data_IF_185557224421
#
_entry.id   IF_185557224421
#
_cell.length_a   1.000
_cell.length_b   1.000
_cell.length_c   1.000
_cell.angle_alpha   90.00
_cell.angle_beta   90.00
_cell.angle_gamma   90.00
#
_symmetry.space_group_name_H-M   'P 1'
#
loop_
_entity.id
_entity.type
_entity.pdbx_description
1 polymer ?
#
# COMPACT_ATOMS: atom_id res chain seq x y z
N UNK A 1 -4.19 -9.38 -0.37
CA UNK A 1 -4.26 -10.51 0.67
C UNK A 1 -3.50 -11.46 -0.33
N UNK A 2 -2.29 -12.02 -0.26
CA UNK A 2 -1.33 -13.00 -1.37
C UNK A 2 -1.29 -12.37 -2.58
N UNK A 3 -1.28 -12.35 -3.71
CA UNK A 3 -1.19 -11.64 -4.75
C UNK A 3 -2.60 -11.21 -5.39
N UNK A 4 -3.92 -10.95 -4.81
CA UNK A 4 -4.88 -10.64 -4.70
C UNK A 4 -5.13 -9.42 -3.87
N UNK A 5 -5.91 -8.05 -5.10
CA UNK A 5 -6.16 -6.95 -4.24
C UNK A 5 -7.18 -7.09 -3.93
N UNK A 6 -7.36 -6.98 -2.40
CA UNK A 6 -8.56 -6.54 -1.81
C UNK A 6 -8.85 -5.00 -1.22
N UNK A 7 -7.99 -4.01 -1.63
CA UNK A 7 -8.53 -2.77 -1.37
C UNK A 7 -7.55 -1.69 -2.12
N UNK A 8 -7.87 -0.64 -2.45
CA UNK A 8 -7.60 0.36 -3.14
C UNK A 8 -7.52 1.70 -2.52
N UNK A 9 -6.36 2.77 -2.27
CA UNK A 9 -6.26 3.98 -1.69
C UNK A 9 -5.66 4.69 -2.62
N UNK A 10 -6.89 5.76 -2.74
CA UNK A 10 -6.03 7.60 -3.51
C UNK A 10 -5.99 8.23 -2.86
N UNK A 11 -4.52 8.94 -2.96
CA UNK A 11 -4.02 9.93 -1.91
C UNK A 11 -3.95 11.28 -2.58
N UNK A 12 -4.37 12.45 -2.27
CA UNK A 12 -4.51 13.58 -3.27
C UNK A 12 -3.83 14.91 -2.08
N UNK A 13 -2.56 15.02 -1.88
CA UNK A 13 -2.23 16.00 -1.49
C UNK A 13 -1.65 17.49 -1.89
N UNK A 14 -2.06 18.36 -0.93
CA UNK A 14 -1.70 19.90 -1.35
C UNK A 14 -0.77 20.20 -0.60
N UNK A 15 0.20 21.01 -0.77
CA UNK A 15 1.32 21.83 -0.51
C UNK A 15 0.71 23.21 -0.02
N UNK A 16 1.50 23.72 1.23
CA UNK A 16 1.76 24.98 1.53
C UNK A 16 3.28 25.61 0.79
N UNK A 17 3.86 26.25 -0.02
CA UNK A 17 5.38 26.49 -0.15
C UNK A 17 5.87 24.85 -0.14
N UNK A 18 6.95 24.36 0.66
CA UNK A 18 7.36 22.57 0.77
C UNK A 18 6.48 21.92 1.84
N UNK A 19 5.87 22.52 2.80
CA UNK A 19 4.91 21.93 3.24
C UNK A 19 3.91 21.35 2.57
N UNK A 20 3.53 20.01 3.98
CA UNK A 20 2.07 19.13 3.05
C UNK A 20 1.24 20.28 4.06
N UNK A 21 0.11 20.99 3.70
CA UNK A 21 -0.75 21.74 4.30
C UNK A 21 -1.76 21.07 4.38
N UNK A 22 -2.59 19.58 3.58
CA UNK A 22 -4.06 18.60 3.63
C UNK A 22 -3.59 17.54 2.85
N UNK A 23 -4.36 16.25 3.09
CA UNK A 23 -4.04 15.50 2.44
C UNK A 23 -5.72 14.84 2.20
N UNK A 24 -6.32 14.25 1.09
CA UNK A 24 -7.67 13.97 0.81
C UNK A 24 -7.20 12.73 0.87
N UNK A 25 -7.66 11.56 1.50
CA UNK A 25 -7.52 9.53 1.40
C UNK A 25 -8.81 9.37 0.93
N UNK A 26 -8.75 8.73 -0.22
CA UNK A 26 -10.35 7.84 -0.36
C UNK A 26 -9.69 6.45 -0.76
N UNK A 27 -10.57 5.85 0.13
CA UNK A 27 -10.70 4.55 0.24
C UNK A 27 -11.74 3.50 0.04
N UNK A 28 -11.19 2.26 -0.93
CA UNK A 28 -11.61 1.68 -1.16
C UNK A 28 -11.89 -0.31 -0.88
N UNK A 29 -12.59 -0.97 -0.51
CA UNK A 29 -12.24 -1.57 -0.03
C UNK A 29 -13.58 -2.86 -0.54
N UNK A 30 -12.91 -3.88 -1.31
CA UNK A 30 -13.37 -5.27 -1.60
C UNK A 30 -14.76 -5.58 -0.46
N UNK A 31 -16.00 -5.67 0.11
CA UNK A 31 -16.02 -6.41 1.22
C UNK A 31 -17.21 -7.88 0.97
N UNK A 32 -17.94 -7.14 0.38
CA UNK A 32 -19.05 -8.51 0.03
C UNK A 32 -19.42 -8.74 -1.71
N UNK A 33 -18.95 -8.18 -2.48
CA UNK A 33 -19.00 -8.16 -3.95
C UNK A 33 -17.99 -9.54 -4.32
N UNK A 34 -19.22 -10.35 -4.83
CA UNK A 34 -18.82 -11.41 -5.88
C UNK A 34 -18.43 -11.69 -7.13
N UNK A 35 -18.62 -10.02 -7.76
CA UNK A 35 -18.14 -10.00 -9.22
C UNK A 35 -17.45 -8.75 -9.80
N UNK A 36 -16.81 -8.66 -10.33
CA UNK A 36 -15.77 -7.22 -10.35
C UNK A 36 -16.33 -7.07 -11.69
N UNK A 37 -16.36 -5.63 -11.90
CA UNK A 37 -16.82 -5.28 -13.09
C UNK A 37 -15.68 -4.41 -13.99
N UNK A 38 -14.46 -4.07 -13.11
CA UNK A 38 -13.70 -3.14 -13.33
C UNK A 38 -12.11 -4.03 -13.81
N UNK A 39 -11.46 -3.10 -14.78
CA UNK A 39 -9.96 -4.00 -15.25
C UNK A 39 -8.89 -3.85 -14.33
N UNK A 40 -9.24 -3.72 -12.95
CA UNK A 40 -8.10 -3.74 -11.72
C UNK A 40 -7.91 -5.26 -11.69
N UNK A 41 -6.81 -5.84 -11.84
CA UNK A 41 -5.55 -6.96 -11.92
C UNK A 41 -6.28 -7.25 -10.52
N UNK A 42 -6.70 -8.91 -10.58
CA UNK A 42 -6.93 -9.77 -9.21
C UNK A 42 -7.42 -9.37 -8.16
N UNK A 43 -8.44 -8.50 -8.26
CA UNK A 43 -9.44 -8.06 -7.14
C UNK A 43 -10.43 -9.42 -6.33
N UNK A 44 -10.15 -8.92 -5.18
CA UNK A 44 -10.79 -9.95 -4.50
C UNK A 44 -11.42 -9.75 -2.91
N UNK A 45 -12.68 -10.05 -2.40
CA UNK A 45 -13.17 -9.55 -1.56
C UNK A 45 -12.98 -10.12 -0.43
N UNK A 46 -13.62 -9.70 0.92
CA UNK A 46 -13.53 -10.30 2.00
C UNK A 46 -14.75 -11.49 2.24
N UNK A 47 -15.52 -11.73 1.46
CA UNK A 47 -16.46 -12.62 1.49
C UNK A 47 -15.98 -13.95 0.54
N UNK A 48 -15.64 -13.48 -0.32
CA UNK A 48 -14.45 -14.65 -1.11
C UNK A 48 -13.47 -15.28 -0.38
N UNK A 49 -12.48 -14.41 0.13
CA UNK A 49 -11.42 -15.04 1.48
C UNK A 49 -12.37 -15.91 2.49
N UNK A 50 -13.09 -15.49 2.85
CA UNK A 50 -13.34 -15.98 4.21
C UNK A 50 -15.14 -16.72 4.39
N UNK A 51 -15.41 -16.76 2.72
CA UNK A 51 -16.64 -17.56 2.55
C UNK A 51 -18.05 -17.39 3.72
N UNK A 52 -17.68 -16.26 3.96
CA UNK A 52 -18.86 -15.62 4.95
C UNK A 52 -19.55 -13.66 4.39
N UNK A 53 -20.69 -13.51 4.60
CA UNK A 53 -20.96 -11.82 4.33
C UNK A 53 -20.54 -11.28 5.86
N UNK A 54 -20.53 -9.81 5.66
CA UNK A 54 -19.56 -8.66 6.64
C UNK A 54 -20.98 -7.74 6.76
N UNK A 55 -21.09 -7.01 8.07
CA UNK A 55 -21.60 -6.37 8.02
C UNK A 55 -20.66 -4.85 7.90
N UNK A 56 -21.02 -3.99 7.00
CA UNK A 56 -20.39 -3.06 5.79
C UNK A 56 -20.42 -2.30 7.00
N UNK A 57 -21.26 -1.82 8.25
CA UNK A 57 -20.97 -0.57 9.01
C UNK A 57 -19.94 -1.16 10.21
N UNK A 58 -20.01 -2.40 10.45
CA UNK A 58 -19.05 -2.80 11.55
C UNK A 58 -17.62 -2.36 11.17
N UNK A 59 -17.43 -3.13 9.48
CA UNK A 59 -16.29 -2.60 9.02
C UNK A 59 -16.20 -1.47 9.13
N UNK A 60 -16.53 -0.53 8.81
CA UNK A 60 -16.02 0.60 8.78
C UNK A 60 -15.95 1.25 9.97
N UNK A 61 -16.75 0.81 10.79
CA UNK A 61 -16.34 1.47 12.55
C UNK A 61 -15.18 0.83 12.87
N UNK A 62 -14.67 -0.33 12.55
CA UNK A 62 -13.61 -1.09 12.79
C UNK A 62 -12.13 0.01 12.02
N UNK A 63 -12.33 -0.23 10.51
CA UNK A 63 -11.19 0.99 9.85
C UNK A 63 -11.44 2.70 10.72
N UNK A 64 -12.45 2.88 10.96
CA UNK A 64 -12.20 4.55 11.40
C UNK A 64 -11.48 4.63 13.01
N UNK A 65 -11.55 3.59 13.96
CA UNK A 65 -11.31 3.16 15.04
C UNK A 65 -9.69 2.91 15.20
N UNK A 66 -9.02 2.21 13.73
CA UNK A 66 -7.50 2.12 13.61
C UNK A 66 -7.36 3.24 13.27
N UNK A 67 -7.93 4.00 12.45
CA UNK A 67 -7.30 5.52 11.71
C UNK A 67 -7.03 6.08 12.72
N UNK A 68 -8.19 6.32 13.41
CA UNK A 68 -8.40 7.56 15.13
C UNK A 68 -6.53 6.99 15.72
N UNK A 69 -6.67 5.68 16.11
CA UNK A 69 -5.31 5.10 16.39
C UNK A 69 -4.05 4.93 16.54
N UNK A 70 -4.17 5.21 14.85
CA UNK A 70 -2.76 5.54 14.01
C UNK A 70 -2.59 7.56 13.89
N UNK A 71 -3.69 8.09 13.81
CA UNK A 71 -3.72 9.42 14.05
C UNK A 71 -2.62 9.99 14.91
N UNK A 72 -3.20 9.34 16.59
CA UNK A 72 -2.63 9.38 18.06
C UNK A 72 -1.44 9.15 17.88
N UNK A 73 -1.12 8.01 17.00
CA UNK A 73 0.43 7.28 17.24
C UNK A 73 1.14 8.75 16.44
N UNK A 74 0.79 9.21 15.40
CA UNK A 74 1.48 10.14 14.58
C UNK A 74 1.51 11.57 15.98
N UNK A 75 0.53 11.78 16.05
CA UNK A 75 0.55 13.11 17.34
C UNK A 75 1.23 13.35 18.14
N UNK A 76 1.50 11.63 18.71
CA UNK A 76 2.43 11.65 19.49
C UNK A 76 4.07 11.52 19.04
N UNK A 77 4.49 11.98 17.85
CA UNK A 77 5.79 11.58 16.88
C UNK A 77 6.17 10.81 16.98
N UNK A 78 5.81 9.59 17.47
CA UNK A 78 5.92 7.85 17.46
C UNK A 78 5.74 7.57 15.73
N UNK A 79 6.82 8.15 14.55
CA UNK A 79 6.79 7.35 13.37
C UNK A 79 7.17 6.72 12.98
N UNK A 80 8.51 6.25 14.10
CA UNK A 80 9.52 5.20 13.75
C UNK A 80 8.37 3.73 13.75
N UNK A 81 7.75 3.95 14.63
CA UNK A 81 6.50 3.16 15.07
C UNK A 81 5.75 2.84 13.61
N UNK A 82 5.25 3.98 12.86
CA UNK A 82 4.29 3.78 11.75
C UNK A 82 5.14 3.25 10.57
N UNK A 83 6.28 3.89 10.95
CA UNK A 83 7.27 3.45 9.38
C UNK A 83 7.94 1.85 9.43
N UNK A 84 7.73 1.26 10.56
CA UNK A 84 7.97 -0.06 10.96
C UNK A 84 6.57 -0.81 10.41
N UNK A 85 5.58 -0.57 11.07
CA UNK A 85 4.56 -1.71 11.04
C UNK A 85 3.83 -1.41 9.10
N UNK A 86 4.36 -0.30 8.68
CA UNK A 86 4.12 -0.19 7.12
C UNK A 86 5.10 -1.12 6.35
N UNK A 87 6.12 -1.38 6.68
CA UNK A 87 7.45 -1.12 6.11
C UNK A 87 6.99 -2.80 6.33
N UNK A 88 6.98 -3.37 7.07
CA UNK A 88 6.41 -5.09 7.42
C UNK A 88 5.02 -5.74 6.83
N UNK A 89 4.39 -4.44 6.87
CA UNK A 89 2.91 -4.93 5.61
C UNK A 89 3.06 -4.65 4.12
N UNK A 90 4.11 -4.63 3.72
CA UNK A 90 4.45 -4.01 2.39
C UNK A 90 4.25 -5.45 2.04
N UNK A 91 3.54 -5.20 0.65
CA UNK A 91 3.97 -6.70 -0.42
C UNK A 91 5.27 -6.90 -0.52
N UNK A 92 4.97 -8.18 -0.38
CA UNK A 92 6.92 -8.74 -1.00
C UNK A 92 7.89 -7.86 -0.27
N UNK A 93 8.21 -7.69 0.92
CA UNK A 93 8.95 -6.30 1.55
C UNK A 93 10.25 -7.49 1.98
N UNK A 94 10.41 -9.13 2.24
CA UNK A 94 11.35 -9.93 1.99
C UNK A 94 11.44 -10.57 0.88
N UNK A 95 13.09 -10.79 0.34
CA UNK A 95 13.66 -11.33 -0.18
C UNK A 95 13.65 -10.48 -1.50
N UNK A 96 14.39 -10.92 -2.84
CA UNK A 96 14.39 -10.78 -4.12
C UNK A 96 12.67 -11.11 -5.12
N UNK A 97 12.55 -10.49 -5.49
CA UNK A 97 11.33 -10.22 -6.71
C UNK A 97 11.36 -9.79 -8.21
N UNK A 98 10.68 -10.42 -8.93
CA UNK A 98 10.72 -9.58 -10.28
C UNK A 98 9.84 -8.38 -10.25
N UNK A 99 10.97 -7.60 -10.47
CA UNK A 99 10.05 -5.70 -10.78
C UNK A 99 10.29 -5.55 -12.88
N UNK A 100 10.04 -4.89 -13.09
CA UNK A 100 9.87 -4.19 -14.60
C UNK A 100 10.16 -3.02 -14.74
N UNK A 101 10.61 -2.50 -15.12
CA UNK A 101 10.92 -0.90 -15.66
C UNK A 101 11.22 -0.66 -17.00
N UNK A 102 10.20 0.18 -17.88
CA UNK A 102 10.45 0.17 -19.27
C UNK A 102 10.74 -0.72 -20.06
N UNK A 103 10.01 -1.75 -19.59
CA UNK A 103 9.45 -3.09 -20.45
C UNK A 103 10.63 -3.83 -20.12
N UNK A 104 11.88 -3.82 -19.40
CA UNK A 104 13.06 -4.68 -18.73
C UNK A 104 12.42 -5.17 -17.21
N UNK A 105 12.36 -6.75 -17.56
CA UNK A 105 12.71 -7.15 -15.98
C UNK A 105 13.67 -7.45 -15.10
N UNK A 106 14.17 -6.70 -13.80
CA UNK A 106 15.07 -7.18 -13.06
C UNK A 106 14.62 -7.41 -11.59
N UNK A 107 15.59 -8.23 -10.97
CA UNK A 107 15.65 -8.94 -9.95
C UNK A 107 16.08 -8.31 -8.50
N UNK A 108 15.13 -7.41 -7.89
CA UNK A 108 15.52 -6.67 -6.96
C UNK A 108 14.78 -6.98 -5.31
N UNK A 109 15.42 -6.34 -4.39
CA UNK A 109 13.67 -6.56 -3.04
C UNK A 109 14.18 -4.87 -2.20
N UNK A 110 12.91 -4.97 -1.96
CA UNK A 110 12.50 -3.59 -1.26
C UNK A 110 13.43 -3.60 -0.15
N UNK A 111 14.05 -2.15 -0.15
CA UNK A 111 15.34 -1.85 0.77
C UNK A 111 15.00 -1.21 2.14
N UNK A 112 13.83 0.04 1.71
CA UNK A 112 13.28 1.02 2.43
C UNK A 112 11.80 1.88 1.04
N UNK A 113 11.87 3.22 1.97
CA UNK A 113 10.65 4.14 1.29
C UNK A 113 11.26 5.36 1.59
N UNK A 114 11.42 5.88 0.89
CA UNK A 114 12.39 7.28 0.68
C UNK A 114 11.24 8.80 1.47
N UNK A 115 11.49 9.89 1.50
CA UNK A 115 10.98 10.64 2.36
C UNK A 115 9.54 11.33 1.99
N UNK A 116 9.36 10.69 0.39
CA UNK A 116 8.08 11.46 -0.47
C UNK A 116 7.30 10.26 -0.68
N UNK A 117 7.96 8.82 -0.11
CA UNK A 117 7.06 7.41 -0.55
C UNK A 117 8.01 6.97 -1.84
N UNK A 118 9.25 7.22 -2.22
CA UNK A 118 9.42 6.66 -2.97
C UNK A 118 9.82 4.90 -2.82
N UNK A 119 9.60 3.83 -3.85
CA UNK A 119 10.31 2.61 -3.33
C UNK A 119 11.94 2.87 -3.92
N UNK A 120 12.14 2.09 -2.51
CA UNK A 120 13.77 2.42 -2.53
C UNK A 120 13.90 0.55 -2.58
N UNK A 121 14.32 0.36 -4.00
CA UNK A 121 14.66 -1.52 -4.81
C UNK A 121 16.54 -1.45 -4.91
N UNK A 122 16.63 -2.77 -3.51
CA UNK A 122 18.18 -3.25 -4.03
C UNK A 122 18.02 -4.25 -4.79
N UNK A 123 19.42 -4.35 -5.62
CA UNK A 123 19.91 -4.98 -6.72
C UNK A 123 20.61 -6.00 -6.14
N UNK A 124 21.21 -7.34 -6.60
CA UNK A 124 21.23 -8.48 -6.03
C UNK A 124 23.11 -7.69 -5.75
N UNK A 125 23.35 -7.14 -6.81
CA UNK A 125 24.63 -5.98 -6.50
C UNK A 125 24.73 -5.06 -5.94
N UNK A 126 23.97 -5.17 -5.07
CA UNK A 126 24.02 -3.71 -3.66
C UNK A 126 23.63 -2.39 -3.90
N UNK A 127 23.43 -2.54 -5.44
CA UNK A 127 22.74 -1.12 -5.75
C UNK A 127 21.79 -0.55 -5.48
N UNK A 128 21.03 0.41 -4.63
CA UNK A 128 19.99 0.85 -4.24
C UNK A 128 19.37 1.93 -5.10
N UNK A 129 18.17 1.73 -5.99
CA UNK A 129 17.57 2.52 -6.55
C UNK A 129 16.22 2.95 -6.00
N UNK A 130 15.75 4.34 -5.94
CA UNK A 130 14.49 4.95 -5.76
C UNK A 130 13.48 5.24 -7.09
N UNK A 131 12.36 4.87 -6.78
CA UNK A 131 11.84 4.75 -8.14
C UNK A 131 10.19 5.04 -7.30
N UNK A 132 9.34 6.42 -8.51
CA UNK A 132 8.47 7.31 -8.03
C UNK A 132 7.15 6.07 -8.30
N UNK A 133 6.15 6.70 -8.03
CA UNK A 133 4.71 5.92 -8.19
C UNK A 133 4.47 5.56 -9.79
N UNK A 134 4.59 4.45 -10.09
CA UNK A 134 4.10 3.57 -11.01
C UNK A 134 5.42 4.09 -12.42
N UNK A 135 7.00 4.28 -11.51
CA UNK A 135 7.89 3.77 -12.20
C UNK A 135 8.60 2.31 -12.64
N UNK A 136 7.83 1.43 -11.80
CA UNK A 136 8.42 0.19 -11.67
C UNK A 136 6.63 -0.91 -11.71
N UNK A 137 7.08 -1.41 -11.92
CA UNK A 137 6.22 -2.95 -12.12
C UNK A 137 6.30 -3.62 -11.22
N UNK A 138 5.14 -4.05 -10.54
CA UNK A 138 5.31 -5.60 -9.86
C UNK A 138 5.19 -7.06 -10.81
N UNK A 139 5.75 -7.89 -11.34
CA UNK A 139 5.86 -8.84 -11.78
C UNK A 139 5.12 -9.87 -10.94
N UNK A 140 4.10 -9.99 -11.03
CA UNK A 140 2.97 -11.10 -10.58
C UNK A 140 2.31 -12.29 -11.39
#
# INVERSE_FOLDING_TARGET
>A
VGEKKIAGILIENTLKGMALDSSIVGVGVNVNQEQFLSDAPNPVSMKQLLKKEFDINAILKAFLQKLEDYIEVLREGRLEKVDAEYFQSLFRNEGFHTYRKDGKAFSARIAGIGSFGQLQLEEPDGNVTEYMFKEVEFVV
#
